data_IF_503554337548
#
_entry.id   IF_503554337548
#
_cell.length_a   1.000
_cell.length_b   1.000
_cell.length_c   1.000
_cell.angle_alpha   90.00
_cell.angle_beta   90.00
_cell.angle_gamma   90.00
#
_symmetry.space_group_name_H-M   'P 1'
#
loop_
_entity.id
_entity.type
_entity.pdbx_description
1 polymer ?
#
# COMPACT_ATOMS: atom_id res chain seq x y z
N UNK A 1 9.79 3.51 1.86
CA UNK A 1 8.71 2.69 2.09
C UNK A 1 7.10 3.49 1.31
N UNK A 2 6.24 2.39 0.74
CA UNK A 2 5.19 2.91 0.37
C UNK A 2 4.23 1.72 0.59
N UNK A 3 2.54 1.49 0.47
CA UNK A 3 1.98 0.35 0.36
C UNK A 3 0.95 1.23 -1.08
N UNK A 4 -0.36 -0.45 -1.55
CA UNK A 4 -0.86 -0.06 -2.45
C UNK A 4 -2.17 0.06 -1.86
N UNK A 5 -2.92 1.02 -1.98
CA UNK A 5 -4.21 1.26 -1.27
C UNK A 5 -5.14 0.05 -1.58
N UNK A 6 -5.72 -0.12 -0.73
CA UNK A 6 -7.11 -1.18 -0.71
C UNK A 6 -6.24 -2.14 -1.55
N UNK A 7 -5.35 -3.01 -1.80
CA UNK A 7 -4.78 -3.87 -2.73
C UNK A 7 -5.50 -4.80 -3.33
N UNK A 8 -6.03 -5.74 -2.43
CA UNK A 8 -7.85 -7.03 -2.84
C UNK A 8 -8.60 -6.32 -3.38
N UNK A 9 -9.57 -4.65 -3.02
CA UNK A 9 -10.33 -4.36 -3.52
C UNK A 9 -10.08 -3.80 -4.62
N UNK A 10 -8.95 -3.80 -5.57
CA UNK A 10 -9.23 -3.69 -7.11
C UNK A 10 -9.29 -5.01 -8.03
N UNK A 11 -9.13 -6.24 -7.46
CA UNK A 11 -9.89 -7.73 -8.15
C UNK A 11 -11.15 -8.29 -7.63
N UNK A 12 -11.53 -8.47 -8.86
CA UNK A 12 -12.77 -8.73 -8.88
C UNK A 12 -12.27 -10.90 -8.54
N UNK A 13 -13.84 -10.82 -8.10
CA UNK A 13 -13.95 -12.70 -7.42
C UNK A 13 -14.71 -12.76 -8.71
N UNK A 14 -14.23 -14.27 -9.68
CA UNK A 14 -15.02 -14.67 -10.36
C UNK A 14 -16.30 -15.14 -10.11
N UNK A 15 -17.41 -14.94 -10.86
CA UNK A 15 -18.75 -14.92 -10.03
C UNK A 15 -19.45 -16.02 -9.61
N UNK A 16 -19.25 -17.14 -10.26
CA UNK A 16 -19.01 -18.30 -9.59
C UNK A 16 -18.57 -18.76 -8.12
N UNK A 17 -17.69 -18.13 -7.35
CA UNK A 17 -17.10 -18.24 -6.26
C UNK A 17 -17.09 -16.85 -5.17
N UNK A 18 -18.38 -16.03 -5.94
CA UNK A 18 -18.59 -14.91 -4.61
C UNK A 18 -19.63 -15.58 -3.98
N UNK A 19 -20.39 -16.82 -3.73
CA UNK A 19 -20.74 -17.59 -3.25
C UNK A 19 -20.70 -17.92 -1.58
N UNK A 20 -19.56 -18.41 -2.08
CA UNK A 20 -18.08 -18.64 -0.75
C UNK A 20 -17.80 -17.78 0.29
N UNK A 21 -17.86 -16.14 -0.12
CA UNK A 21 -17.93 -14.92 0.67
C UNK A 21 -18.79 -14.16 1.21
N UNK A 22 -19.65 -15.01 1.86
CA UNK A 22 -20.86 -14.21 1.61
C UNK A 22 -20.89 -14.18 3.32
N UNK A 23 -21.50 -13.02 3.74
CA UNK A 23 -21.09 -12.59 5.46
C UNK A 23 -22.82 -11.97 5.72
N UNK A 24 -23.10 -11.82 7.20
CA UNK A 24 -23.95 -11.12 7.73
C UNK A 24 -23.63 -10.33 8.27
N UNK A 25 -24.60 -9.16 8.10
CA UNK A 25 -24.58 -7.27 8.30
C UNK A 25 -25.90 -7.47 9.04
N UNK A 26 -25.77 -6.27 10.04
CA UNK A 26 -27.24 -5.45 9.96
C UNK A 26 -27.60 -4.36 9.17
N UNK A 27 -28.86 -4.57 8.70
CA UNK A 27 -29.10 -3.47 7.66
C UNK A 27 -29.09 -2.00 8.38
N UNK A 28 -28.19 -0.91 7.73
CA UNK A 28 -27.65 0.65 7.85
C UNK A 28 -27.07 0.39 9.03
N UNK A 29 -26.13 -0.59 9.58
CA UNK A 29 -25.46 -0.58 10.62
C UNK A 29 -25.91 -0.85 12.12
N UNK A 30 -27.06 -0.75 11.97
CA UNK A 30 -27.98 -1.18 13.22
C UNK A 30 -28.30 -2.27 13.91
N UNK A 31 -28.01 -2.37 14.86
CA UNK A 31 -27.63 -4.21 16.07
C UNK A 31 -29.13 -3.96 15.90
N UNK A 32 -29.85 -3.75 16.16
CA UNK A 32 -31.48 -4.00 16.06
C UNK A 32 -31.87 -4.19 14.91
N UNK A 33 -31.65 -4.36 13.90
CA UNK A 33 -32.26 -4.11 12.27
C UNK A 33 -31.99 -5.66 12.53
N UNK A 34 -32.80 -6.15 10.92
CA UNK A 34 -32.68 -6.85 10.58
C UNK A 34 -31.33 -7.18 9.86
N UNK A 35 -30.96 -8.81 10.19
CA UNK A 35 -29.20 -9.38 9.54
C UNK A 35 -30.02 -9.85 8.11
N UNK A 36 -29.15 -8.85 7.73
CA UNK A 36 -29.13 -9.14 5.94
C UNK A 36 -27.64 -9.91 5.20
N UNK A 37 -27.84 -10.54 3.94
CA UNK A 37 -26.91 -11.65 3.71
C UNK A 37 -26.07 -10.56 2.80
N UNK A 38 -24.81 -10.53 2.64
CA UNK A 38 -24.45 -9.92 1.29
C UNK A 38 -23.20 -10.63 0.86
N UNK A 39 -22.82 -10.35 -0.13
CA UNK A 39 -21.46 -11.27 -1.03
C UNK A 39 -19.93 -10.31 -1.23
N UNK A 40 -19.39 -10.98 -0.63
CA UNK A 40 -18.64 -9.46 -1.61
C UNK A 40 -17.74 -10.26 -2.95
N UNK A 41 -17.71 -9.38 -3.82
CA UNK A 41 -17.88 -8.88 -4.82
C UNK A 41 -15.99 -9.08 -5.52
N UNK A 42 -14.88 -8.87 -4.29
CA UNK A 42 -13.72 -8.62 -4.97
C UNK A 42 -13.27 -9.45 -3.36
N UNK A 43 -11.21 -9.66 -4.13
CA UNK A 43 -10.88 -10.21 -3.11
C UNK A 43 -10.89 -9.72 -1.86
N UNK A 44 -10.51 -10.58 -0.68
CA UNK A 44 -10.04 -9.75 0.93
C UNK A 44 -9.61 -10.29 1.49
N UNK A 45 -8.67 -9.76 2.60
CA UNK A 45 -8.28 -10.37 3.49
C UNK A 45 -8.33 -11.71 4.31
N UNK A 46 -7.19 -12.48 4.88
CA UNK A 46 -7.61 -13.57 5.07
C UNK A 46 -8.40 -14.82 4.26
N UNK A 47 -8.64 -14.41 3.00
CA UNK A 47 -8.78 -15.69 1.86
C UNK A 47 -7.53 -16.49 1.43
N UNK A 48 -7.21 -17.71 1.74
CA UNK A 48 -5.99 -18.12 1.47
C UNK A 48 -5.45 -17.45 -0.51
N UNK A 49 -6.34 -17.58 -1.02
CA UNK A 49 -6.19 -17.31 -2.76
C UNK A 49 -5.97 -16.14 -3.10
N UNK A 50 -6.49 -15.13 -2.07
CA UNK A 50 -6.89 -13.72 -2.15
C UNK A 50 -5.19 -13.32 -2.83
N UNK A 51 -4.40 -13.25 -2.09
CA UNK A 51 -2.64 -13.08 -1.80
C UNK A 51 -2.16 -13.23 -3.42
N UNK A 52 -2.71 -14.27 -3.90
CA UNK A 52 -2.18 -14.32 -4.91
C UNK A 52 -2.97 -13.96 -6.54
N UNK A 53 -3.99 -14.07 -6.43
CA UNK A 53 -4.83 -13.51 -7.74
C UNK A 53 -4.05 -11.63 -7.23
N UNK A 54 -3.95 -11.22 -6.18
CA UNK A 54 -4.15 -9.78 -6.03
C UNK A 54 -2.25 -9.49 -6.44
N UNK A 55 -1.35 -9.93 -6.15
CA UNK A 55 -0.06 -10.16 -6.63
C UNK A 55 0.18 -9.96 -8.16
N UNK A 56 -0.51 -11.17 -9.09
CA UNK A 56 -0.61 -11.28 -9.93
C UNK A 56 -1.23 -10.40 -11.07
N UNK A 57 -2.33 -9.77 -9.85
CA UNK A 57 -3.16 -8.48 -11.03
C UNK A 57 -2.54 -7.04 -10.92
N UNK A 58 -1.82 -6.97 -9.49
CA UNK A 58 -0.96 -5.98 -9.04
C UNK A 58 0.52 -5.91 -10.17
N UNK A 59 1.10 -6.45 -10.69
CA UNK A 59 1.81 -7.07 -11.52
C UNK A 59 1.56 -6.77 -13.08
N UNK A 60 0.42 -6.83 -13.44
CA UNK A 60 0.00 -6.54 -14.90
C UNK A 60 0.49 -5.01 -15.71
N UNK A 61 0.49 -4.03 -14.85
CA UNK A 61 0.34 -2.97 -14.93
C UNK A 61 2.72 -2.60 -15.53
N UNK A 62 2.68 -3.48 -14.69
CA UNK A 62 4.45 -3.34 -15.14
C UNK A 62 4.68 -4.19 -16.33
N UNK A 63 4.22 -4.94 -17.00
CA UNK A 63 4.50 -5.55 -18.11
C UNK A 63 4.03 -4.64 -19.26
N UNK A 64 3.40 -3.53 -19.11
CA UNK A 64 2.79 -2.95 -20.25
C UNK A 64 3.61 -1.36 -20.11
N UNK A 65 3.69 -0.82 -18.60
CA UNK A 65 4.29 0.24 -18.52
C UNK A 65 5.78 0.51 -18.39
N UNK A 66 6.36 -0.78 -19.13
CA UNK A 66 7.77 -0.66 -18.65
C UNK A 66 8.59 0.52 -19.97
N UNK A 67 7.93 0.63 -20.96
CA UNK A 67 8.19 1.71 -21.82
C UNK A 67 7.84 2.87 -21.77
N UNK A 68 7.18 3.40 -20.79
CA UNK A 68 6.91 4.37 -20.68
C UNK A 68 7.33 5.22 -19.15
N UNK A 69 6.92 4.17 -18.17
CA UNK A 69 7.37 4.10 -16.94
C UNK A 69 9.18 3.89 -16.22
N UNK A 70 9.15 3.39 -17.45
CA UNK A 70 10.90 2.67 -17.34
C UNK A 70 11.49 1.20 -16.62
N UNK A 71 12.67 0.34 -16.67
CA UNK A 71 12.60 -0.44 -16.00
C UNK A 71 12.54 -0.62 -14.41
N UNK A 72 13.34 0.44 -13.84
CA UNK A 72 13.02 0.65 -12.44
C UNK A 72 11.79 0.38 -12.02
N UNK A 73 11.13 1.37 -12.42
CA UNK A 73 9.65 0.86 -11.87
C UNK A 73 9.35 -0.22 -12.10
N UNK A 74 9.19 -1.34 -12.95
CA UNK A 74 8.27 -2.62 -13.10
C UNK A 74 9.24 -3.59 -11.82
N UNK A 75 10.67 -2.97 -12.21
CA UNK A 75 11.29 -4.33 -10.97
C UNK A 75 11.44 -3.89 -9.89
N UNK A 76 11.24 -2.66 -9.24
CA UNK A 76 10.35 -2.27 -8.00
C UNK A 76 9.58 -3.00 -7.96
N UNK A 77 8.02 -2.67 -8.48
CA UNK A 77 6.94 -3.38 -8.92
C UNK A 77 6.95 -5.24 -8.56
N UNK A 78 7.99 -5.65 -9.23
CA UNK A 78 7.79 -6.96 -9.54
C UNK A 78 8.81 -7.83 -8.16
N UNK A 79 9.78 -6.73 -7.65
CA UNK A 79 10.84 -7.66 -6.57
C UNK A 79 10.77 -6.56 -5.61
N UNK A 80 10.52 -5.56 -5.38
CA UNK A 80 10.52 -5.28 -4.07
C UNK A 80 9.02 -5.06 -3.05
N UNK A 81 7.80 -5.81 -3.16
CA UNK A 81 6.78 -5.83 -2.77
C UNK A 81 6.72 -7.45 -1.86
N UNK A 82 6.46 -6.72 -0.52
CA UNK A 82 5.69 -8.25 0.28
C UNK A 82 4.34 -7.45 0.61
N UNK A 83 3.48 -8.70 -0.56
CA UNK A 83 2.10 -8.44 -1.09
C UNK A 83 1.69 -6.89 -1.18
N UNK A 84 1.21 -5.75 -0.19
CA UNK A 84 0.90 -4.49 -0.62
C UNK A 84 2.03 -3.66 -0.22
N UNK A 85 2.87 -4.12 0.80
CA UNK A 85 4.19 -3.47 1.28
C UNK A 85 5.13 -3.30 0.64
N UNK A 86 5.29 -2.39 0.01
CA UNK A 86 6.47 -2.02 -0.71
C UNK A 86 7.89 -1.52 -0.29
N UNK A 87 9.24 -2.02 -0.37
CA UNK A 87 10.49 -1.22 0.25
C UNK A 87 11.86 -1.61 -0.32
N UNK A 88 11.89 -0.26 -0.42
CA UNK A 88 13.52 0.23 -1.27
C UNK A 88 14.41 0.69 -0.20
N UNK A 89 15.57 1.22 -1.20
CA UNK A 89 16.59 2.05 -0.65
C UNK A 89 16.85 2.66 -2.32
N UNK A 90 17.85 3.34 -2.41
CA UNK A 90 18.09 4.05 -3.18
C UNK A 90 19.22 4.95 -2.81
N UNK A 91 20.53 5.27 -4.00
CA UNK A 91 21.32 6.28 -3.04
C UNK A 91 21.30 7.89 -3.13
N UNK A 92 20.35 8.19 -3.81
CA UNK A 92 19.99 9.76 -4.12
C UNK A 92 17.97 10.28 -3.87
N UNK A 93 17.84 10.42 -3.02
CA UNK A 93 16.59 11.71 -3.08
C UNK A 93 15.82 11.64 -4.20
N UNK A 94 16.51 12.14 -5.54
CA UNK A 94 16.26 11.88 -6.32
C UNK A 94 15.76 10.97 -7.33
N UNK A 95 16.52 9.86 -7.16
CA UNK A 95 16.26 8.73 -7.77
C UNK A 95 14.77 7.92 -7.34
N UNK A 96 14.44 8.14 -5.75
CA UNK A 96 13.92 7.66 -4.83
C UNK A 96 12.13 8.12 -5.15
N UNK A 97 12.80 9.63 -5.19
CA UNK A 97 11.09 10.11 -5.88
C UNK A 97 11.38 10.25 -7.59
N UNK A 98 11.90 9.61 -8.26
CA UNK A 98 11.66 9.44 -9.57
C UNK A 98 10.90 8.14 -9.70
N UNK A 99 11.71 7.14 -8.99
CA UNK A 99 11.35 5.44 -9.20
C UNK A 99 9.72 5.94 -8.34
N UNK A 100 9.42 6.33 -6.95
CA UNK A 100 7.98 6.68 -6.73
C UNK A 100 7.03 7.10 -7.60
N UNK A 101 7.47 8.10 -8.11
CA UNK A 101 6.33 8.97 -8.87
C UNK A 101 6.21 8.04 -10.51
N UNK A 102 6.88 7.31 -10.79
CA UNK A 102 6.90 6.07 -12.37
C UNK A 102 6.34 5.51 -11.62
N UNK A 103 6.67 4.96 -10.49
CA UNK A 103 5.71 3.46 -9.88
C UNK A 103 4.26 4.00 -10.18
N UNK A 104 3.74 5.53 -9.55
CA UNK A 104 2.15 5.91 -9.36
C UNK A 104 2.13 5.69 -10.89
N UNK A 105 2.63 6.50 -11.82
CA UNK A 105 1.97 6.37 -12.92
C UNK A 105 1.48 4.95 -13.61
N UNK A 106 2.94 4.12 -13.66
CA UNK A 106 2.41 3.34 -14.11
C UNK A 106 1.43 2.10 -13.31
N UNK A 107 1.12 2.21 -12.00
CA UNK A 107 -0.21 1.10 -11.29
C UNK A 107 -1.94 2.11 -11.66
N UNK A 108 -1.59 3.74 -11.85
CA UNK A 108 -2.68 4.80 -12.06
C UNK A 108 -3.43 4.13 -13.08
N UNK A 109 -2.76 2.66 -14.29
CA UNK A 109 -3.04 2.70 -15.45
C UNK A 109 -4.14 1.53 -15.17
N UNK A 110 -4.00 0.90 -13.69
CA UNK A 110 -5.10 -0.44 -13.30
C UNK A 110 -5.44 0.57 -12.67
N UNK A 111 -6.24 1.41 -12.46
CA UNK A 111 -6.48 2.10 -10.51
C UNK A 111 -5.99 1.84 -9.79
N UNK A 112 -4.85 0.68 -9.73
CA UNK A 112 -3.87 0.97 -8.35
C UNK A 112 -3.40 2.50 -7.93
N UNK A 113 -3.18 2.48 -6.52
CA UNK A 113 -2.51 3.64 -6.07
C UNK A 113 -1.67 3.66 -5.48
N UNK A 114 -0.66 3.90 -5.59
CA UNK A 114 0.45 3.92 -4.29
C UNK A 114 0.33 5.06 -3.50
N UNK A 115 0.55 4.91 -1.99
CA UNK A 115 0.16 5.84 -0.80
C UNK A 115 1.10 5.15 -0.03
N UNK A 116 0.39 6.09 0.99
CA UNK A 116 1.40 5.81 2.59
C UNK A 116 3.06 6.10 2.29
N UNK A 117 3.55 6.92 1.62
CA UNK A 117 5.25 7.39 1.33
C UNK A 117 6.07 8.00 2.88
N UNK A 118 6.98 6.91 3.12
CA UNK A 118 7.60 7.48 4.05
C UNK A 118 9.09 7.39 3.67
N UNK A 119 9.88 8.26 3.94
CA UNK A 119 10.91 7.86 4.03
C UNK A 119 11.85 8.50 4.99
N UNK A 120 13.00 8.29 5.04
CA UNK A 120 14.21 9.04 5.94
C UNK A 120 14.66 10.09 5.83
N UNK A 121 14.06 10.87 4.30
CA UNK A 121 15.01 11.51 3.69
C UNK A 121 13.30 12.56 3.67
N UNK A 122 13.17 13.92 4.13
CA UNK A 122 12.41 14.37 4.15
C UNK A 122 11.91 15.30 2.60
N UNK A 123 12.52 15.15 1.99
CA UNK A 123 13.24 15.55 0.21
C UNK A 123 12.03 14.79 -0.36
N UNK A 124 12.18 13.61 0.24
CA UNK A 124 11.18 12.33 -1.03
C UNK A 124 9.75 12.93 -0.34
N UNK A 125 9.71 13.00 1.07
CA UNK A 125 8.22 13.03 1.21
C UNK A 125 7.65 14.60 1.12
N UNK A 126 8.38 15.48 0.76
CA UNK A 126 8.09 16.77 0.57
C UNK A 126 7.32 16.93 -1.72
N UNK A 127 7.92 15.56 -1.87
CA UNK A 127 7.60 15.62 -3.28
C UNK A 127 6.20 14.94 -4.08
N UNK A 128 5.66 14.33 -2.65
CA UNK A 128 4.28 13.69 -2.62
C UNK A 128 2.99 14.59 -2.34
N UNK A 129 1.84 14.21 -1.88
CA UNK A 129 0.93 15.02 -1.82
C UNK A 129 0.51 14.58 -0.39
N UNK A 130 0.19 15.34 0.30
CA UNK A 130 0.02 14.75 1.93
C UNK A 130 -1.09 13.45 1.89
N UNK A 131 -1.83 13.82 1.03
CA UNK A 131 -2.65 12.61 1.03
C UNK A 131 -1.93 11.10 1.15
N UNK A 132 -0.98 11.46 0.03
CA UNK A 132 -0.06 9.87 -0.05
C UNK A 132 1.12 9.54 0.82
N UNK A 133 1.20 10.49 1.76
CA UNK A 133 2.21 10.44 2.87
C UNK A 133 1.27 9.20 3.60
N UNK A 134 2.48 8.82 4.51
CA UNK A 134 2.04 7.94 5.64
C UNK A 134 1.09 8.70 7.06
N UNK A 135 -0.01 7.71 7.11
CA UNK A 135 -0.74 8.59 8.23
C UNK A 135 -0.75 9.29 9.59
N UNK A 136 0.16 9.03 9.90
CA UNK A 136 1.27 9.96 10.98
C UNK A 136 2.18 11.12 10.39
N UNK A 137 2.32 11.09 8.71
CA UNK A 137 3.10 12.52 8.15
C UNK A 137 2.38 13.19 7.72
N UNK A 138 1.09 12.70 7.36
CA UNK A 138 -0.07 13.84 6.77
C UNK A 138 0.20 15.20 7.52
N UNK A 139 -0.15 15.22 9.16
CA UNK A 139 -0.64 16.16 9.83
C UNK A 139 0.75 16.87 10.01
N UNK A 140 2.05 16.48 10.09
CA UNK A 140 3.26 16.76 10.70
C UNK A 140 3.65 18.25 9.69
N UNK A 141 4.38 18.80 10.40
CA UNK A 141 5.24 19.85 9.55
C UNK A 141 6.75 19.39 8.93
N UNK A 142 6.47 18.90 8.02
CA UNK A 142 7.99 18.06 7.21
C UNK A 142 9.25 19.35 7.64
N UNK A 143 8.91 20.87 7.73
CA UNK A 143 10.32 21.56 7.86
C UNK A 143 10.85 21.55 9.13
N UNK A 144 9.59 21.52 10.62
CA UNK A 144 9.96 21.41 11.79
C UNK A 144 9.86 20.69 12.63
N UNK A 145 9.01 19.47 12.12
CA UNK A 145 8.88 18.18 13.26
C UNK A 145 9.60 16.77 12.64
N UNK A 146 10.15 16.43 13.98
CA UNK A 146 10.26 14.98 14.00
C UNK A 146 9.79 13.77 13.34
N UNK A 147 10.37 13.32 12.36
CA UNK A 147 9.27 11.95 11.59
C UNK A 147 8.92 11.70 12.87
N UNK A 148 7.59 10.90 13.03
CA UNK A 148 6.81 10.03 13.75
C UNK A 148 7.04 8.85 13.14
N UNK A 149 7.97 7.36 14.37
CA UNK A 149 8.17 5.96 14.39
C UNK A 149 6.99 5.65 13.22
N UNK A 150 7.33 4.99 12.53
CA UNK A 150 6.85 4.45 11.31
C UNK A 150 6.38 2.90 11.49
N UNK A 151 5.53 1.93 10.93
CA UNK A 151 5.62 0.72 10.97
C UNK A 151 5.52 0.27 9.89
N UNK A 152 6.40 -1.06 9.63
CA UNK A 152 6.67 -1.45 8.40
C UNK A 152 7.14 -3.15 8.76
N UNK A 153 6.21 -3.89 8.14
CA UNK A 153 5.90 -5.37 7.79
C UNK A 153 5.96 -6.33 9.30
N UNK A 154 5.62 -5.57 10.51
CA UNK A 154 5.25 -5.62 11.57
C UNK A 154 6.31 -5.29 12.67
N UNK A 155 7.24 -4.32 12.45
CA UNK A 155 8.64 -3.82 13.09
C UNK A 155 8.08 -2.45 13.23
N UNK A 156 8.79 -1.68 13.95
CA UNK A 156 9.11 0.15 14.66
C UNK A 156 10.46 0.15 13.87
N UNK A 157 9.99 1.38 12.96
CA UNK A 157 10.83 2.03 12.15
C UNK A 157 11.11 3.64 12.85
N UNK A 158 12.06 3.85 13.50
CA UNK A 158 12.49 5.66 13.39
C UNK A 158 13.28 5.75 12.28
N UNK A 159 12.18 6.93 11.23
CA UNK A 159 12.29 7.42 10.40
C UNK A 159 13.81 8.19 10.30
N UNK A 160 13.85 8.65 11.74
CA UNK A 160 15.01 9.92 11.63
C UNK A 160 16.35 9.67 11.70
N UNK A 161 16.41 8.28 12.65
CA UNK A 161 17.84 7.52 12.71
C UNK A 161 17.93 6.69 11.82
N UNK A 162 17.10 6.13 10.97
CA UNK A 162 16.83 4.87 10.00
C UNK A 162 17.49 3.40 10.38
N UNK A 163 16.89 3.65 11.60
CA UNK A 163 17.03 2.22 11.87
C UNK A 163 15.47 1.29 12.77
N UNK A 164 15.54 0.26 13.13
CA UNK A 164 14.72 -0.74 13.01
C UNK A 164 14.73 -0.83 14.78
N UNK A 165 13.11 -0.57 15.59
CA UNK A 165 13.50 -0.67 16.95
C UNK A 165 12.31 -1.84 17.58
N UNK A 166 12.62 -1.91 18.49
CA UNK A 166 11.45 -3.07 19.38
C UNK A 166 11.26 -2.16 20.56
N UNK A 167 9.83 -1.88 20.58
CA UNK A 167 9.15 -1.16 21.91
C UNK A 167 8.75 -2.74 22.33
N UNK A 168 9.25 -2.76 23.81
CA UNK A 168 9.21 -3.70 24.87
C UNK A 168 8.17 -2.97 25.78
N UNK A 169 7.09 -3.63 26.14
CA UNK A 169 5.99 -2.94 26.67
C UNK A 169 6.67 -3.31 28.30
N UNK A 170 7.12 -2.50 29.14
CA UNK A 170 7.19 -2.65 30.39
C UNK A 170 5.84 -3.01 31.31
N UNK A 171 6.17 -4.56 32.05
CA UNK A 171 5.27 -5.43 33.04
C UNK A 171 4.43 -4.68 33.97
#
# INVERSE_FOLDING_TARGET
MADIQQMFHFFLVAEEHRDFLRFLWYDNNGINNEVLEYRMRVHVLGNSPSPAVAIYGFRKPAFTGERDCGSEAKHFVERNFYVDDGLTSLPTEEEAIKLLKSTQEMLARSNLHLHKIASNKVEVMKAFPSEDLAKELKNLDLNTGLPPVQRSLGVNWDVNEDVFIFQIADQ
#
